data_IF_889186071033
#
_entry.id   IF_889186071033
#
_cell.length_a   1.000
_cell.length_b   1.000
_cell.length_c   1.000
_cell.angle_alpha   90.00
_cell.angle_beta   90.00
_cell.angle_gamma   90.00
#
_symmetry.space_group_name_H-M   'P 1'
#
loop_
_entity.id
_entity.type
_entity.pdbx_description
1 polymer ?
#
# COMPACT_ATOMS: atom_id res chain seq x y z
N UNK A 1 1.29 79.55 8.18
CA UNK A 1 0.17 78.47 7.53
C UNK A 1 0.94 77.06 7.32
N UNK A 2 0.49 76.18 8.06
CA UNK A 2 1.55 74.95 8.20
C UNK A 2 0.46 74.10 7.49
N UNK A 3 0.96 73.18 6.73
CA UNK A 3 0.18 71.88 5.88
C UNK A 3 -0.03 70.69 6.74
N UNK A 4 -1.38 70.82 7.13
CA UNK A 4 -2.05 69.27 7.16
C UNK A 4 -1.54 68.12 6.58
N UNK A 5 -0.81 67.07 7.27
CA UNK A 5 -0.35 65.73 6.13
C UNK A 5 -0.99 64.40 6.95
N UNK A 6 -2.35 64.57 6.15
CA UNK A 6 -3.25 63.41 6.24
C UNK A 6 -2.53 61.90 6.29
N UNK A 7 -2.16 61.27 6.74
CA UNK A 7 -1.43 60.08 6.65
C UNK A 7 -2.72 58.73 6.31
N UNK A 8 -3.05 58.47 5.40
CA UNK A 8 -4.03 57.65 4.82
C UNK A 8 -3.17 56.14 5.56
N UNK A 9 -4.13 55.52 6.32
CA UNK A 9 -3.92 54.07 6.49
C UNK A 9 -3.82 53.56 5.42
N UNK A 10 -2.80 52.66 4.68
CA UNK A 10 -3.19 51.61 3.80
C UNK A 10 -4.15 50.37 4.41
N UNK A 11 -5.44 50.09 3.69
CA UNK A 11 -6.33 48.65 3.75
C UNK A 11 -5.34 47.54 3.32
N UNK A 12 -4.57 47.08 2.58
CA UNK A 12 -3.98 46.46 1.41
C UNK A 12 -3.66 45.28 2.21
N UNK A 13 -2.88 45.47 3.71
CA UNK A 13 -2.21 43.70 4.06
C UNK A 13 -2.95 42.36 4.41
N UNK A 14 -4.29 42.94 5.17
CA UNK A 14 -5.09 41.55 5.58
C UNK A 14 -5.82 41.05 4.51
N UNK A 15 -6.00 41.39 2.75
CA UNK A 15 -6.54 40.87 2.17
C UNK A 15 -5.80 39.79 1.41
N UNK A 16 -4.36 40.66 1.38
CA UNK A 16 -2.96 40.21 0.79
C UNK A 16 -2.50 38.71 1.41
N UNK A 17 -2.22 38.88 3.23
CA UNK A 17 -2.30 37.79 4.19
C UNK A 17 -3.25 36.67 3.94
N UNK A 18 -4.54 37.03 3.41
CA UNK A 18 -5.83 35.76 3.68
C UNK A 18 -5.37 35.20 2.43
N UNK A 19 -5.11 35.95 1.53
CA UNK A 19 -5.05 35.11 -0.38
C UNK A 19 -3.80 34.18 -0.16
N UNK A 20 -2.71 35.00 0.65
CA UNK A 20 -1.47 34.01 1.02
C UNK A 20 -1.92 32.57 1.57
N UNK A 21 -2.71 32.85 2.82
CA UNK A 21 -3.03 31.92 3.45
C UNK A 21 -3.49 30.63 3.14
N UNK A 22 -5.10 30.78 2.42
CA UNK A 22 -5.53 30.06 1.56
C UNK A 22 -4.75 29.24 0.32
N UNK A 23 -4.16 30.12 -0.28
CA UNK A 23 -2.92 29.34 -1.78
C UNK A 23 -2.09 28.62 -0.73
N UNK A 24 -1.37 28.50 0.40
CA UNK A 24 -0.47 27.98 0.96
C UNK A 24 -1.41 26.45 1.86
N UNK A 25 -2.72 26.87 2.48
CA UNK A 25 -3.57 25.45 2.58
C UNK A 25 -4.16 24.52 0.99
N UNK A 26 -4.63 25.40 0.49
CA UNK A 26 -4.59 24.85 -0.78
C UNK A 26 -3.34 23.94 -1.51
N UNK A 27 -2.47 24.26 -1.66
CA UNK A 27 -1.34 23.74 -1.70
C UNK A 27 -0.91 22.37 -0.71
N UNK A 28 -1.11 22.76 0.60
CA UNK A 28 -0.73 21.41 1.10
C UNK A 28 -1.81 20.33 1.12
N UNK A 29 -2.89 21.05 0.80
CA UNK A 29 -4.07 20.06 0.86
C UNK A 29 -3.75 19.39 -0.55
N UNK A 30 -3.85 19.94 -1.95
CA UNK A 30 -3.15 19.13 -3.32
C UNK A 30 -1.86 18.50 -2.80
N UNK A 31 -0.78 18.37 -2.28
CA UNK A 31 0.27 17.83 -1.79
C UNK A 31 -0.07 16.60 -0.75
N UNK A 32 -0.96 16.40 0.19
CA UNK A 32 -1.86 15.64 0.64
C UNK A 32 -1.68 14.44 -0.32
N UNK A 33 -2.82 15.04 -1.23
CA UNK A 33 -3.27 14.17 -1.90
C UNK A 33 -2.48 13.34 -3.55
N UNK A 34 -1.55 13.72 -3.35
CA UNK A 34 -0.56 13.10 -4.23
C UNK A 34 0.07 11.97 -3.71
N UNK A 35 -0.30 11.96 -2.09
CA UNK A 35 0.72 10.80 -1.17
C UNK A 35 -0.40 10.40 -0.57
N UNK A 36 -1.91 10.50 -0.91
CA UNK A 36 -2.76 9.31 -0.51
C UNK A 36 -2.70 8.16 -1.47
N UNK A 37 -2.24 7.19 -0.85
CA UNK A 37 -2.50 5.78 -1.13
C UNK A 37 -3.59 5.25 -1.57
N UNK A 38 -3.84 4.16 -2.59
CA UNK A 38 -5.18 3.76 -2.43
C UNK A 38 -5.26 3.01 -0.80
N UNK A 39 -7.17 2.76 -1.16
CA UNK A 39 -7.17 2.05 0.55
C UNK A 39 -7.72 1.01 0.16
N UNK A 40 -6.99 -0.32 0.56
CA UNK A 40 -7.71 -1.99 0.07
C UNK A 40 -8.80 -2.12 1.26
N UNK A 41 -9.86 -2.12 0.78
CA UNK A 41 -11.09 -2.76 1.22
C UNK A 41 -11.05 -4.14 1.45
N UNK A 42 -10.59 -4.59 0.20
CA UNK A 42 -10.96 -6.29 -0.15
C UNK A 42 -9.48 -6.79 0.72
N UNK A 43 -9.85 -8.10 1.08
CA UNK A 43 -8.60 -8.90 1.57
C UNK A 43 -7.88 -9.34 1.07
N UNK A 44 -6.34 -9.78 1.57
CA UNK A 44 -5.57 -9.83 0.53
C UNK A 44 -5.01 -11.69 0.87
N UNK A 45 -5.28 -12.57 0.18
CA UNK A 45 -4.34 -13.91 0.50
C UNK A 45 -2.62 -13.68 0.93
N UNK A 46 -2.42 -13.33 1.81
CA UNK A 46 -0.88 -13.57 1.99
C UNK A 46 -0.32 -14.63 2.53
N UNK A 47 -0.72 -15.99 2.53
CA UNK A 47 -0.06 -16.88 2.23
C UNK A 47 -0.84 -18.29 2.36
N UNK A 48 -0.49 -19.20 1.82
CA UNK A 48 -1.26 -20.79 1.33
C UNK A 48 -0.61 -21.82 2.55
N UNK A 49 -0.87 -23.02 3.13
CA UNK A 49 0.12 -24.12 3.49
C UNK A 49 -1.32 -25.04 2.87
N UNK A 50 -0.59 -26.10 1.91
CA UNK A 50 0.72 -25.91 1.32
C UNK A 50 1.09 -24.13 0.73
N UNK A 51 2.16 -24.08 0.91
CA UNK A 51 2.92 -22.97 -0.24
C UNK A 51 2.82 -23.14 -1.50
N UNK A 52 2.01 -22.06 -2.44
CA UNK A 52 2.43 -21.75 -3.37
C UNK A 52 3.55 -22.48 -4.22
N UNK A 53 3.29 -23.44 -5.64
CA UNK A 53 4.88 -23.84 -5.92
C UNK A 53 5.43 -25.14 -4.88
N UNK A 54 4.87 -25.73 -3.72
CA UNK A 54 5.34 -26.53 -2.81
C UNK A 54 5.53 -27.83 -3.16
N UNK A 55 6.80 -28.48 -3.41
CA UNK A 55 6.65 -29.90 -3.08
C UNK A 55 6.34 -30.77 -2.09
N UNK A 56 5.82 -31.43 -1.71
CA UNK A 56 5.77 -32.83 -0.94
C UNK A 56 5.69 -33.90 -0.55
N UNK A 57 6.09 -34.65 0.64
CA UNK A 57 6.68 -36.41 -0.12
C UNK A 57 5.56 -37.05 0.33
N UNK A 58 4.25 -36.01 1.20
CA UNK A 58 2.90 -37.04 1.68
C UNK A 58 1.91 -35.94 0.93
N UNK A 59 0.48 -36.24 0.93
CA UNK A 59 -0.73 -35.40 0.77
C UNK A 59 -1.23 -34.46 2.05
N UNK A 60 -0.77 -33.38 2.06
CA UNK A 60 -1.57 -32.44 3.12
C UNK A 60 -3.12 -32.95 3.52
N UNK A 61 -3.46 -33.14 4.55
CA UNK A 61 -4.69 -32.99 4.93
C UNK A 61 -5.36 -32.38 4.73
N UNK A 62 -5.31 -30.99 4.81
CA UNK A 62 -5.85 -29.97 4.44
C UNK A 62 -5.12 -28.72 3.87
N UNK A 63 -6.15 -27.61 3.32
CA UNK A 63 -5.76 -26.89 2.48
C UNK A 63 -5.62 -25.89 3.75
N UNK A 64 -4.87 -24.54 4.61
CA UNK A 64 -5.23 -23.35 4.50
C UNK A 64 -4.46 -22.28 4.37
N UNK A 65 -5.45 -20.98 4.13
CA UNK A 65 -4.96 -19.81 3.29
C UNK A 65 -5.37 -18.62 4.86
N UNK A 66 -4.17 -17.98 4.78
CA UNK A 66 -4.00 -16.95 5.34
C UNK A 66 -4.25 -15.48 4.67
N UNK A 67 -5.17 -14.73 4.98
CA UNK A 67 -5.85 -13.28 4.83
C UNK A 67 -5.28 -12.07 4.95
N UNK A 68 -5.61 -10.91 4.88
CA UNK A 68 -4.98 -9.98 5.25
C UNK A 68 -5.82 -9.72 6.54
N UNK A 69 -7.23 -9.71 6.65
CA UNK A 69 -8.37 -9.74 7.56
C UNK A 69 -9.23 -10.93 7.66
N UNK A 70 -9.92 -11.52 8.76
CA UNK A 70 -10.78 -12.50 8.74
C UNK A 70 -11.94 -11.94 8.11
N UNK A 71 -11.76 -13.03 6.68
CA UNK A 71 -12.84 -13.11 5.69
C UNK A 71 -14.72 -13.81 6.50
N UNK A 72 -15.25 -13.31 5.97
CA UNK A 72 -16.87 -14.05 6.02
C UNK A 72 -17.17 -15.74 6.39
N UNK A 73 -17.59 -16.20 7.28
CA UNK A 73 -17.88 -17.01 6.99
C UNK A 73 -18.81 -17.93 6.21
N UNK A 74 -19.08 -17.57 5.03
CA UNK A 74 -20.26 -17.82 4.25
C UNK A 74 -19.90 -17.24 2.87
N UNK A 75 -20.14 -18.33 1.93
CA UNK A 75 -19.58 -18.76 0.38
C UNK A 75 -18.06 -18.73 0.36
N UNK A 76 -18.28 -19.93 0.82
CA UNK A 76 -16.15 -19.97 0.78
C UNK A 76 -16.10 -21.32 0.62
N UNK A 77 -15.26 -21.43 -0.76
CA UNK A 77 -15.09 -22.50 -1.44
C UNK A 77 -13.73 -22.98 -1.56
N UNK A 78 -13.27 -24.01 -1.86
CA UNK A 78 -11.61 -24.19 -2.04
C UNK A 78 -12.15 -25.95 -2.93
N UNK A 79 -11.53 -26.15 -3.82
CA UNK A 79 -11.35 -27.07 -4.77
C UNK A 79 -9.98 -27.44 -5.26
N UNK A 80 -9.66 -28.35 -5.21
CA UNK A 80 -8.38 -29.13 -5.67
C UNK A 80 -8.55 -29.81 -7.33
N UNK A 81 -7.90 -29.61 -8.28
CA UNK A 81 -8.13 -30.53 -9.41
C UNK A 81 -6.67 -31.06 -9.13
N UNK A 82 -6.65 -32.33 -9.35
CA UNK A 82 -5.37 -33.66 -9.52
C UNK A 82 -5.09 -33.66 -10.90
N UNK A 83 -3.99 -34.45 -10.77
CA UNK A 83 -3.00 -35.22 -11.96
C UNK A 83 -3.53 -35.49 -13.11
N UNK A 84 -4.69 -36.28 -12.93
CA UNK A 84 -5.91 -36.99 -13.71
C UNK A 84 -6.84 -36.19 -13.86
N UNK A 85 -6.94 -34.77 -13.78
CA UNK A 85 -7.72 -34.19 -14.36
C UNK A 85 -9.38 -33.88 -13.26
N UNK A 86 -9.33 -34.68 -12.07
CA UNK A 86 -10.52 -35.06 -11.61
C UNK A 86 -10.63 -34.11 -10.40
N UNK A 87 -11.60 -33.08 -10.27
CA UNK A 87 -11.91 -31.85 -9.50
C UNK A 87 -12.67 -32.89 -8.54
N UNK A 88 -11.75 -32.36 -6.80
CA UNK A 88 -12.26 -32.94 -5.75
C UNK A 88 -12.74 -31.38 -4.84
N UNK A 89 -13.72 -31.43 -3.84
CA UNK A 89 -13.86 -30.35 -3.47
C UNK A 89 -13.15 -30.59 -1.43
N UNK A 90 -13.13 -29.25 -1.28
CA UNK A 90 -12.67 -29.26 0.12
C UNK A 90 -14.03 -29.63 0.93
N UNK A 91 -13.76 -30.38 2.36
CA UNK A 91 -14.48 -29.98 3.01
C UNK A 91 -14.61 -29.48 4.35
N UNK A 92 -15.62 -29.04 5.23
CA UNK A 92 -15.42 -29.26 7.13
C UNK A 92 -14.64 -27.42 6.71
N UNK A 93 -14.90 -26.92 6.07
CA UNK A 93 -14.23 -25.42 6.03
C UNK A 93 -14.71 -24.75 7.17
N UNK A 94 -13.41 -24.09 7.99
CA UNK A 94 -13.52 -23.43 9.10
C UNK A 94 -12.79 -21.72 8.77
N UNK A 95 -13.70 -20.94 9.99
CA UNK A 95 -12.50 -19.64 9.45
C UNK A 95 -12.09 -19.55 11.04
N UNK A 96 -10.76 -19.14 11.31
CA UNK A 96 -9.76 -18.88 12.74
C UNK A 96 -9.69 -17.27 12.62
N UNK A 97 -9.75 -16.64 13.04
CA UNK A 97 -9.47 -15.27 12.20
C UNK A 97 -9.22 -14.96 10.92
N UNK A 98 -7.77 -14.57 10.60
CA UNK A 98 -7.96 -14.83 9.14
C UNK A 98 -6.94 -15.63 8.71
N UNK A 99 -7.39 -17.28 9.27
CA UNK A 99 -6.96 -18.05 8.53
C UNK A 99 -8.03 -19.15 8.02
N UNK A 100 -8.43 -18.79 6.79
CA UNK A 100 -9.33 -20.30 6.48
C UNK A 100 -8.88 -21.60 6.16
N UNK A 101 -9.22 -22.53 6.43
CA UNK A 101 -9.20 -24.28 6.44
C UNK A 101 -10.06 -25.48 5.79
N UNK A 102 -9.64 -25.89 4.81
CA UNK A 102 -10.91 -27.10 4.16
C UNK A 102 -9.88 -28.13 4.22
N UNK A 103 -10.88 -29.37 4.57
CA UNK A 103 -9.91 -30.66 4.49
C UNK A 103 -10.13 -31.12 3.26
N UNK A 104 -9.00 -31.37 2.84
CA UNK A 104 -9.13 -32.59 1.77
C UNK A 104 -9.74 -34.50 1.91
N UNK A 105 -9.93 -34.80 0.90
CA UNK A 105 -10.29 -36.04 0.93
C UNK A 105 -9.04 -36.91 0.89
N UNK A 106 -9.42 -37.97 1.39
CA UNK A 106 -8.34 -39.18 1.65
C UNK A 106 -8.24 -39.86 0.29
N UNK A 107 -7.23 -40.53 0.01
CA UNK A 107 -6.67 -41.02 -1.00
C UNK A 107 -6.49 -39.82 -2.29
N UNK A 108 -5.75 -38.74 -2.59
CA UNK A 108 -5.55 -38.47 -3.54
C UNK A 108 -4.28 -38.94 -4.21
N UNK A 109 -3.92 -39.16 -5.28
CA UNK A 109 -2.87 -39.75 -5.93
C UNK A 109 -1.51 -38.52 -5.84
N UNK A 110 -0.66 -39.03 -5.67
CA UNK A 110 0.63 -38.18 -5.80
C UNK A 110 0.77 -37.59 -7.47
N UNK A 111 1.11 -36.12 -7.35
CA UNK A 111 1.18 -35.47 -8.78
C UNK A 111 1.20 -34.00 -8.40
N UNK A 112 0.48 -33.23 -9.61
CA UNK A 112 0.66 -31.61 -9.43
C UNK A 112 -0.72 -31.84 -9.29
N UNK A 113 -1.13 -30.59 -8.33
CA UNK A 113 -2.55 -29.98 -7.49
C UNK A 113 -2.60 -28.67 -8.10
N UNK A 114 -3.63 -28.19 -8.48
CA UNK A 114 -3.97 -26.47 -8.86
C UNK A 114 -5.21 -26.56 -8.02
N UNK A 115 -5.26 -25.80 -6.60
CA UNK A 115 -6.37 -25.07 -5.73
C UNK A 115 -6.68 -24.05 -6.29
N UNK A 116 -7.73 -24.11 -6.58
CA UNK A 116 -8.83 -22.98 -6.28
C UNK A 116 -9.54 -22.22 -5.09
N UNK A 117 -9.58 -21.34 -5.07
CA UNK A 117 -10.63 -20.69 -4.08
C UNK A 117 -11.18 -19.72 -4.25
N UNK A 118 -11.90 -19.71 -3.23
CA UNK A 118 -13.29 -18.35 -3.37
C UNK A 118 -13.58 -17.78 -2.09
N UNK A 119 -13.73 -16.63 -1.59
CA UNK A 119 -14.02 -16.17 -0.32
C UNK A 119 -15.11 -14.74 -0.18
N UNK A 120 -15.47 -14.49 0.54
CA UNK A 120 -16.44 -12.73 0.71
C UNK A 120 -15.28 -12.29 1.54
N UNK A 121 -14.37 -11.52 1.38
CA UNK A 121 -13.39 -10.56 1.71
C UNK A 121 -14.58 -10.01 3.09
N UNK A 122 -14.22 -9.55 4.23
CA UNK A 122 -14.44 -8.93 5.64
C UNK A 122 -15.45 -8.04 5.22
N UNK A 123 -15.24 -7.22 4.22
CA UNK A 123 -15.58 -5.86 3.61
C UNK A 123 -17.08 -6.41 2.43
N UNK A 124 -17.51 -7.87 2.63
CA UNK A 124 -18.25 -8.04 1.59
C UNK A 124 -18.30 -8.32 0.43
N UNK A 125 -17.00 -8.51 -0.50
CA UNK A 125 -17.30 -8.41 -1.36
C UNK A 125 -16.59 -10.18 -1.84
N UNK A 126 -17.20 -10.80 -2.98
CA UNK A 126 -16.58 -12.05 -3.24
C UNK A 126 -14.80 -11.69 -3.83
N UNK A 127 -13.62 -12.74 -3.61
CA UNK A 127 -12.64 -12.72 -4.11
C UNK A 127 -12.37 -13.88 -4.41
N UNK A 128 -11.51 -14.46 -5.46
CA UNK A 128 -11.32 -15.53 -5.97
C UNK A 128 -9.12 -15.46 -5.73
N UNK A 129 -8.47 -16.77 -6.21
CA UNK A 129 -7.40 -17.01 -6.20
C UNK A 129 -7.15 -18.52 -6.83
N UNK A 130 -5.80 -18.78 -6.97
CA UNK A 130 -5.54 -20.09 -7.79
C UNK A 130 -3.83 -20.40 -6.99
N UNK A 131 -3.43 -21.47 -6.58
CA UNK A 131 -2.08 -21.74 -6.37
C UNK A 131 -1.64 -23.52 -6.72
N UNK A 132 -0.72 -23.45 -6.72
CA UNK A 132 -0.62 -24.76 -7.12
C UNK A 132 0.61 -25.53 -6.29
N UNK A 133 0.44 -27.05 -5.97
CA UNK A 133 1.77 -27.86 -5.08
C UNK A 133 1.87 -29.12 -5.99
N UNK A 134 3.25 -29.96 -5.48
CA UNK A 134 3.36 -31.26 -6.31
C UNK A 134 3.16 -32.25 -5.04
N UNK A 135 2.53 -33.39 -5.33
CA UNK A 135 2.89 -34.48 -4.00
C UNK A 135 3.89 -35.24 -5.14
N UNK A 136 5.40 -35.49 -4.27
CA UNK A 136 5.98 -36.61 -5.16
C UNK A 136 5.50 -37.55 -4.46
N UNK A 137 5.81 -38.84 -4.91
CA UNK A 137 5.32 -40.16 -4.79
C UNK A 137 5.74 -40.79 -3.70
N UNK A 138 5.52 -41.60 -2.98
CA UNK A 138 6.46 -42.20 -1.74
C UNK A 138 6.98 -43.12 -2.77
N UNK A 139 8.53 -43.23 -2.89
CA UNK A 139 9.47 -44.40 -3.20
C UNK A 139 8.85 -45.60 -3.06
N UNK A 140 8.13 -46.26 -3.79
CA UNK A 140 7.79 -47.53 -3.87
C UNK A 140 8.91 -48.27 -3.24
N UNK A 141 8.99 -48.92 -2.23
CA UNK A 141 9.90 -49.68 -1.59
C UNK A 141 10.67 -50.97 -2.53
N UNK A 142 11.99 -49.96 -2.93
CA UNK A 142 13.10 -50.69 -3.92
C UNK A 142 13.09 -52.17 -3.42
N UNK A 143 12.45 -53.50 -3.97
CA UNK A 143 12.58 -54.73 -3.75
C UNK A 143 13.67 -54.62 -3.77
N UNK A 144 14.81 -55.25 -2.76
CA UNK A 144 16.18 -55.60 -2.83
C UNK A 144 16.19 -56.36 -4.23
N UNK A 145 16.90 -56.67 -4.69
CA UNK A 145 17.45 -57.64 -6.28
C UNK A 145 17.89 -58.71 -5.17
N UNK A 146 17.14 -59.48 -5.41
CA UNK A 146 17.92 -60.83 -4.50
C UNK A 146 19.04 -61.23 -6.17
N UNK A 147 20.01 -61.37 -6.07
CA UNK A 147 21.00 -62.00 -6.96
C UNK A 147 20.63 -63.23 -6.94
N UNK A 148 20.47 -63.76 -8.44
CA UNK A 148 20.59 -65.15 -8.88
C UNK A 148 21.52 -65.14 -10.00
N UNK A 149 22.22 -65.83 -10.21
CA UNK A 149 23.12 -66.15 -11.02
C UNK A 149 23.24 -66.00 -12.25
N UNK A 150 23.25 -65.12 -13.59
CA UNK A 150 24.08 -65.46 -14.88
C UNK A 150 23.82 -67.08 -15.48
N UNK A 151 22.88 -66.63 -15.99
CA UNK A 151 23.00 -67.74 -17.66
C UNK A 151 22.86 -66.52 -18.78
N UNK A 152 24.00 -66.29 -19.62
CA UNK A 152 24.10 -65.87 -21.14
C UNK A 152 23.71 -66.94 -21.85
N UNK A 153 23.59 -67.11 -22.93
CA UNK A 153 24.06 -67.00 -23.96
C UNK A 153 23.85 -66.17 -25.11
N UNK A 154 23.85 -65.18 -25.86
CA UNK A 154 24.75 -64.71 -27.28
C UNK A 154 23.69 -64.35 -28.41
N UNK A 155 24.19 -63.04 -29.15
CA UNK A 155 24.09 -62.73 -30.67
C UNK A 155 22.42 -62.97 -31.41
N UNK A 156 22.12 -61.90 -31.69
CA UNK A 156 21.79 -61.56 -33.14
C UNK A 156 22.33 -60.01 -33.46
N UNK A 157 22.95 -60.11 -34.48
CA UNK A 157 23.32 -58.92 -35.28
C UNK A 157 22.55 -58.78 -36.33
N UNK A 158 21.85 -57.72 -36.48
CA UNK A 158 21.20 -57.19 -38.05
C UNK A 158 21.07 -56.22 -38.32
N UNK A 159 21.96 -55.81 -39.61
CA UNK A 159 22.56 -54.68 -40.27
C UNK A 159 21.37 -54.37 -41.31
N UNK A 160 21.04 -53.50 -41.39
CA UNK A 160 20.50 -52.56 -42.56
C UNK A 160 20.36 -50.68 -42.23
N UNK A 161 21.37 -49.92 -42.92
CA UNK A 161 21.16 -48.72 -43.44
C UNK A 161 20.16 -48.50 -44.96
N UNK A 162 19.61 -47.09 -45.62
CA UNK A 162 20.55 -46.08 -44.98
C UNK A 162 19.08 -45.05 -45.40
N UNK A 163 19.54 -43.45 -45.22
CA UNK A 163 19.30 -42.26 -45.49
C UNK A 163 17.75 -41.30 -45.25
N UNK A 164 17.26 -40.63 -45.01
CA UNK A 164 17.66 -39.39 -45.55
C UNK A 164 18.13 -38.56 -44.42
N UNK A 165 19.19 -36.95 -44.63
CA UNK A 165 19.18 -35.53 -43.86
C UNK A 165 18.33 -34.66 -45.17
N UNK A 166 17.14 -34.06 -45.03
CA UNK A 166 18.02 -32.97 -45.02
C UNK A 166 17.35 -31.68 -43.50
N UNK A 167 17.84 -30.69 -42.97
CA UNK A 167 17.42 -29.42 -42.94
C UNK A 167 16.24 -28.74 -43.28
N UNK A 168 15.62 -27.74 -42.04
CA UNK A 168 14.88 -26.83 -42.87
C UNK A 168 14.66 -25.89 -41.40
N UNK A 169 15.26 -25.05 -41.18
CA UNK A 169 14.81 -24.22 -40.08
C UNK A 169 13.96 -22.89 -40.51
N UNK A 170 13.49 -22.40 -39.66
CA UNK A 170 12.65 -21.18 -39.28
C UNK A 170 12.15 -20.69 -37.98
N UNK A 171 12.59 -20.33 -37.84
CA UNK A 171 12.63 -18.95 -36.53
C UNK A 171 10.54 -18.78 -36.85
N UNK A 172 10.37 -18.54 -35.18
CA UNK A 172 8.97 -17.77 -36.08
C UNK A 172 8.39 -17.44 -33.91
N UNK A 173 9.34 -16.49 -32.87
CA UNK A 173 9.12 -16.63 -31.89
C UNK A 173 8.19 -15.42 -31.60
N UNK A 174 7.03 -15.67 -31.59
CA UNK A 174 6.10 -14.09 -31.78
C UNK A 174 6.00 -14.03 -30.24
N UNK A 175 6.76 -12.88 -30.08
CA UNK A 175 6.78 -11.78 -29.22
C UNK A 175 5.27 -11.16 -28.73
N UNK A 176 4.98 -11.74 -27.04
CA UNK A 176 4.04 -10.54 -26.91
C UNK A 176 4.63 -9.12 -26.86
N UNK A 177 4.07 -8.17 -27.05
CA UNK A 177 4.66 -6.77 -26.74
C UNK A 177 4.15 -6.50 -25.12
N UNK A 178 4.60 -6.88 -24.42
CA UNK A 178 4.64 -6.67 -22.97
C UNK A 178 4.77 -4.68 -23.09
N UNK A 179 3.52 -3.92 -22.77
CA UNK A 179 4.09 -2.81 -22.22
C UNK A 179 4.83 -2.83 -21.36
N UNK A 180 5.93 -2.74 -20.48
CA UNK A 180 6.01 -2.43 -20.00
C UNK A 180 6.96 -1.06 -19.57
N UNK A 181 5.56 -0.93 -19.11
CA UNK A 181 5.88 0.44 -18.18
C UNK A 181 7.09 0.13 -16.67
N UNK A 182 8.00 -0.12 -16.97
CA UNK A 182 8.95 -0.06 -15.79
C UNK A 182 8.93 1.38 -15.15
N UNK A 183 8.25 2.11 -14.49
CA UNK A 183 8.40 2.81 -13.53
C UNK A 183 9.30 2.25 -12.21
N UNK A 184 10.47 2.22 -12.59
CA UNK A 184 11.69 2.01 -11.35
C UNK A 184 11.44 3.54 -10.66
N UNK A 185 10.52 3.50 -10.00
CA UNK A 185 10.37 4.80 -8.68
C UNK A 185 11.00 3.79 -7.60
N UNK A 186 12.24 4.31 -7.24
CA UNK A 186 12.86 4.38 -6.33
C UNK A 186 12.30 5.81 -5.51
N UNK A 187 10.98 5.78 -5.26
CA UNK A 187 10.67 7.01 -3.95
C UNK A 187 11.10 6.80 -2.50
N UNK A 188 11.59 8.10 -2.35
CA UNK A 188 12.55 8.48 -0.75
C UNK A 188 11.62 7.11 0.13
N UNK A 189 12.55 6.97 0.28
CA UNK A 189 11.85 5.91 1.38
C UNK A 189 11.17 6.49 2.17
N UNK A 190 10.18 5.79 2.83
CA UNK A 190 9.10 6.30 4.00
C UNK A 190 8.95 7.65 4.50
N UNK A 191 9.97 7.32 5.05
CA UNK A 191 10.56 8.02 6.59
C UNK A 191 11.31 9.87 5.81
N UNK A 192 11.61 9.81 4.59
CA UNK A 192 11.94 10.91 4.10
C UNK A 192 10.82 11.98 3.68
N UNK A 193 9.68 10.60 3.74
CA UNK A 193 8.24 11.77 2.90
C UNK A 193 7.69 12.60 4.50
N UNK A 194 7.63 11.40 5.26
CA UNK A 194 7.44 12.22 6.43
C UNK A 194 8.11 13.06 7.28
N UNK A 195 9.46 13.10 6.77
CA UNK A 195 10.08 14.43 7.42
C UNK A 195 9.71 15.40 6.70
N UNK A 196 9.69 15.49 5.36
CA UNK A 196 8.92 16.46 4.54
C UNK A 196 7.99 16.99 4.95
N UNK A 197 6.76 16.45 5.20
CA UNK A 197 5.44 17.00 5.39
C UNK A 197 5.53 17.55 7.22
N UNK A 198 6.44 16.76 7.76
CA UNK A 198 6.71 17.17 8.98
C UNK A 198 7.17 18.74 9.20
N UNK A 199 8.17 18.85 8.66
CA UNK A 199 8.85 20.44 8.30
C UNK A 199 7.69 21.48 7.56
N UNK A 200 6.89 20.57 6.35
CA UNK A 200 6.38 22.03 5.77
C UNK A 200 4.87 22.20 7.16
N UNK A 201 4.30 21.57 7.77
CA UNK A 201 3.07 21.43 9.13
C UNK A 201 4.44 22.59 9.84
N UNK A 202 5.38 22.18 10.61
CA UNK A 202 5.89 22.94 11.11
C UNK A 202 6.63 24.52 10.65
N UNK A 203 7.00 25.04 9.75
CA UNK A 203 7.19 26.28 8.74
C UNK A 203 5.45 26.57 8.57
N UNK A 204 4.54 26.22 8.15
CA UNK A 204 2.88 26.91 8.30
C UNK A 204 2.41 27.28 9.70
N UNK A 205 2.99 26.01 10.86
CA UNK A 205 2.74 26.51 12.36
C UNK A 205 3.41 27.99 12.92
N UNK A 206 4.55 27.74 12.62
CA UNK A 206 5.57 28.89 12.54
C UNK A 206 4.94 30.02 11.91
N UNK A 207 4.53 30.12 10.63
CA UNK A 207 4.41 31.24 9.91
C UNK A 207 3.06 32.12 10.70
N UNK A 208 2.28 31.08 11.12
CA UNK A 208 1.14 31.40 11.64
C UNK A 208 1.23 32.13 12.98
N UNK A 209 2.11 31.60 14.06
CA UNK A 209 2.58 31.70 15.24
C UNK A 209 3.23 33.21 15.41
N UNK A 210 3.92 33.69 14.58
CA UNK A 210 4.64 35.00 13.69
C UNK A 210 3.88 35.78 13.73
N UNK A 211 2.82 35.19 12.55
CA UNK A 211 1.48 36.19 12.33
C UNK A 211 0.38 37.09 13.39
N UNK A 212 0.21 36.05 14.17
CA UNK A 212 -0.30 36.20 15.74
C UNK A 212 0.22 37.17 16.57
N UNK A 213 1.61 36.74 16.83
CA UNK A 213 2.54 37.84 17.80
C UNK A 213 2.52 39.39 16.83
N UNK A 214 2.87 39.42 15.70
CA UNK A 214 2.63 40.75 14.61
C UNK A 214 1.29 41.47 14.88
N UNK A 215 0.43 40.70 15.26
CA UNK A 215 -0.81 41.30 14.88
C UNK A 215 -1.21 41.84 16.60
N UNK A 216 -1.15 41.07 17.53
CA UNK A 216 -0.96 41.31 19.31
C UNK A 216 0.22 42.81 19.06
N UNK A 217 1.19 42.71 18.69
CA UNK A 217 2.46 43.79 19.00
C UNK A 217 1.78 44.68 18.66
N UNK A 218 1.43 44.84 17.33
CA UNK A 218 0.46 46.19 16.61
C UNK A 218 -0.42 46.89 17.27
N UNK A 219 -1.43 45.55 18.11
CA UNK A 219 -2.54 46.40 18.70
C UNK A 219 -1.93 47.18 20.14
N UNK A 220 -1.06 46.60 20.77
CA UNK A 220 -0.42 47.35 21.53
C UNK A 220 0.21 48.93 21.29
N UNK A 221 1.00 48.56 20.37
CA UNK A 221 1.46 49.76 19.67
C UNK A 221 0.68 51.09 19.17
N UNK A 222 -0.65 50.46 18.54
CA UNK A 222 -1.80 51.53 18.67
C UNK A 222 -2.32 51.71 19.83
N UNK A 223 -2.80 51.34 21.00
CA UNK A 223 -3.15 51.45 22.14
C UNK A 223 -2.19 52.16 23.19
N UNK A 224 -1.22 52.25 22.66
CA UNK A 224 -0.13 53.31 23.78
C UNK A 224 -0.16 54.76 22.76
N UNK A 225 -0.73 54.56 21.51
CA UNK A 225 -0.53 55.91 20.51
C UNK A 225 -1.72 56.94 21.09
N UNK A 226 -2.92 55.88 21.18
CA UNK A 226 -4.29 56.48 21.49
C UNK A 226 -4.00 56.96 22.77
N UNK A 227 -3.64 56.26 24.05
CA UNK A 227 -3.36 56.56 25.49
C UNK A 227 -2.22 57.69 25.80
N UNK A 228 -0.96 57.76 24.97
CA UNK A 228 0.01 59.06 24.52
C UNK A 228 -0.63 60.48 24.24
N UNK A 229 -2.01 60.29 23.24
CA UNK A 229 -2.78 61.60 23.13
C UNK A 229 -3.76 62.30 24.44
N UNK A 230 -3.75 61.81 24.92
CA UNK A 230 -4.23 62.23 26.30
C UNK A 230 -3.42 62.43 27.39
N UNK A 231 -2.66 64.07 27.32
CA UNK A 231 -2.01 64.67 28.14
C UNK A 231 -3.00 65.68 29.01
N UNK A 232 -3.03 65.75 30.24
CA UNK A 232 -4.01 66.43 31.23
C UNK A 232 -3.53 67.87 30.62
N UNK A 233 -5.06 68.75 30.18
CA UNK A 233 -5.04 70.13 30.75
C UNK A 233 -5.05 71.21 31.72
N UNK A 234 -3.45 71.37 31.48
CA UNK A 234 -2.79 71.98 32.93
C UNK A 234 -3.40 73.24 32.79
N UNK A 235 -4.36 73.50 33.93
CA UNK A 235 -5.23 74.36 34.91
C UNK A 235 -3.81 75.88 34.78
N UNK A 236 -4.86 76.82 33.93
CA UNK A 236 -4.12 78.20 33.65
C UNK A 236 -4.49 78.86 35.03
N UNK A 237 -3.64 79.68 36.00
CA UNK A 237 -3.15 80.12 36.61
C UNK A 237 -4.41 81.33 36.78
N UNK A 238 -5.43 81.55 37.68
CA UNK A 238 -6.29 82.50 37.73
C UNK A 238 -5.57 84.15 38.84
N UNK A 239 -4.68 85.06 37.89
CA UNK A 239 -4.32 86.00 38.42
C UNK A 239 -4.93 87.26 38.77
N UNK A 240 -6.25 86.99 39.60
CA UNK A 240 -6.53 88.18 40.06
C UNK A 240 -5.53 89.17 40.80
N UNK A 241 -5.87 90.57 40.70
CA UNK A 241 -5.49 91.68 41.70
C UNK A 241 -6.68 92.88 41.76
N UNK A 242 -7.30 92.72 42.54
CA UNK A 242 -8.17 93.54 43.39
C UNK A 242 -6.70 94.65 43.72
N UNK A 243 -6.91 95.77 43.34
CA UNK A 243 -6.84 97.18 44.59
C UNK A 243 -7.03 98.88 43.56
N UNK A 244 -8.44 99.57 44.21
CA UNK A 244 -8.02 100.80 44.48
C UNK A 244 -7.28 101.97 43.80
N UNK A 245 -8.58 103.01 43.42
CA UNK A 245 -8.19 104.20 42.83
C UNK A 245 -9.20 105.30 42.21
#
# INVERSE_FOLDING_TARGET
MPAVSVALARPGNRRLVRVITVFAAVLTFAALLLVAGPASAHDQLLSSDPKDGATLDEQPASIGLTFSSAPLDTGIEVALTGPDGTTAQGSDITVDDDVVTAQLPEDLPPGAYDVAWHVVSSDGHPIDGEFSYVVEGEPEPSATPTDEPTDEPEMSTQEAAPVDEPTGATDDASTPTELAGSGDGSGPSGLAVAGGILAAVLVVLGVVVMMRRKILENDKLRQNQESGSEEPDAEKPNDNPDTKG
#
